data_IF_888268586529
#
_entry.id   IF_888268586529
#
_cell.length_a   1.000
_cell.length_b   1.000
_cell.length_c   1.000
_cell.angle_alpha   90.00
_cell.angle_beta   90.00
_cell.angle_gamma   90.00
#
_symmetry.space_group_name_H-M   'P 1'
#
loop_
_entity.id
_entity.type
_entity.pdbx_description
1 polymer ?
#
# COMPACT_ATOMS: atom_id res chain seq x y z
N UNK A 1 50.29 21.27 28.33
CA UNK A 1 50.16 20.90 27.17
C UNK A 1 48.92 20.81 26.47
N UNK A 2 47.97 20.83 27.46
CA UNK A 2 46.48 20.54 26.83
C UNK A 2 46.10 22.01 26.06
N UNK A 3 46.50 23.11 26.95
CA UNK A 3 46.36 24.71 26.14
C UNK A 3 46.63 24.72 24.39
N UNK A 4 47.56 24.22 23.99
CA UNK A 4 48.05 24.17 23.07
C UNK A 4 47.32 23.27 21.93
N UNK A 5 46.73 21.91 22.44
CA UNK A 5 46.27 20.81 21.67
C UNK A 5 44.44 21.64 21.60
N UNK A 6 44.02 22.44 22.38
CA UNK A 6 42.79 23.26 22.20
C UNK A 6 42.48 24.23 20.93
N UNK A 7 43.94 24.93 21.43
CA UNK A 7 44.27 26.16 19.81
C UNK A 7 43.80 25.36 18.93
N UNK A 8 44.58 23.83 18.62
CA UNK A 8 44.62 23.74 17.53
C UNK A 8 43.01 23.05 17.13
N UNK A 9 42.34 22.14 17.50
CA UNK A 9 40.95 21.92 17.64
C UNK A 9 39.99 23.20 17.14
N UNK A 10 40.02 24.37 17.97
CA UNK A 10 39.31 25.47 17.56
C UNK A 10 39.73 26.10 16.19
N UNK A 11 40.82 26.01 15.89
CA UNK A 11 41.31 26.36 14.39
C UNK A 11 40.98 25.15 13.35
N UNK A 12 41.29 24.39 13.94
CA UNK A 12 40.67 22.71 12.65
C UNK A 12 38.90 23.31 12.49
N UNK A 13 38.57 23.35 13.60
CA UNK A 13 36.49 23.75 13.06
C UNK A 13 36.62 24.89 12.59
N UNK A 14 36.75 26.04 13.06
CA UNK A 14 36.94 27.15 12.44
C UNK A 14 37.23 27.01 10.79
N UNK A 15 38.32 26.22 10.54
CA UNK A 15 38.42 26.11 8.92
C UNK A 15 37.16 25.23 8.55
N UNK A 16 37.01 24.17 8.76
CA UNK A 16 35.71 23.50 8.25
C UNK A 16 34.90 24.18 8.10
N UNK A 17 34.53 24.99 9.63
CA UNK A 17 33.35 25.70 9.15
C UNK A 17 33.42 26.82 7.32
N UNK A 18 34.96 27.56 7.84
CA UNK A 18 34.73 28.09 6.75
C UNK A 18 34.66 27.55 5.22
N UNK A 19 34.99 26.55 5.01
CA UNK A 19 35.07 25.42 3.91
C UNK A 19 33.65 24.68 3.97
N UNK A 20 32.57 24.99 4.55
CA UNK A 20 31.20 24.90 4.31
C UNK A 20 30.89 23.31 5.01
N UNK A 21 32.00 22.60 5.62
CA UNK A 21 32.14 21.47 6.29
C UNK A 21 31.80 21.36 7.74
N UNK A 22 30.34 21.68 7.55
CA UNK A 22 29.76 21.92 9.29
C UNK A 22 29.58 20.13 10.13
N UNK A 23 29.63 19.82 9.49
CA UNK A 23 29.46 17.97 10.57
C UNK A 23 30.94 18.15 10.93
N UNK A 24 31.84 18.25 10.00
CA UNK A 24 33.11 17.82 10.29
C UNK A 24 33.18 19.13 11.74
N UNK A 25 33.28 20.27 11.61
CA UNK A 25 33.31 21.85 12.28
C UNK A 25 32.15 21.19 13.32
N UNK A 26 31.16 20.85 13.91
CA UNK A 26 30.21 20.73 14.92
C UNK A 26 30.47 19.21 15.52
N UNK A 27 31.46 18.02 14.81
CA UNK A 27 32.47 17.04 15.62
C UNK A 27 33.43 17.90 16.62
N UNK A 28 34.26 18.35 16.04
CA UNK A 28 35.39 18.62 16.52
C UNK A 28 34.93 20.22 17.74
N UNK A 29 33.66 20.67 17.28
CA UNK A 29 33.29 22.44 18.30
C UNK A 29 32.51 21.73 20.04
N UNK A 30 31.55 20.50 19.77
CA UNK A 30 30.99 19.17 20.55
C UNK A 30 32.07 18.92 21.64
N UNK A 31 33.11 18.47 21.90
CA UNK A 31 34.18 17.93 22.66
C UNK A 31 34.62 18.96 24.27
N UNK A 32 34.52 18.10 24.76
CA UNK A 32 34.19 18.62 26.55
C UNK A 32 35.14 20.06 26.93
N UNK A 33 36.35 19.84 26.23
CA UNK A 33 37.57 20.59 26.45
C UNK A 33 37.33 21.74 25.80
N UNK A 34 36.27 21.78 24.69
CA UNK A 34 36.38 23.01 23.50
C UNK A 34 35.23 23.90 24.52
N UNK A 35 34.34 23.30 25.09
CA UNK A 35 32.97 24.41 25.76
C UNK A 35 33.42 25.34 26.83
N UNK A 36 34.14 24.79 27.41
CA UNK A 36 34.91 26.03 28.27
C UNK A 36 35.50 27.13 28.22
N UNK A 37 35.92 27.21 26.91
CA UNK A 37 36.46 28.61 26.35
C UNK A 37 36.08 29.28 25.58
N UNK A 38 36.26 30.88 25.68
CA UNK A 38 35.66 31.96 25.52
C UNK A 38 35.55 32.00 23.73
N UNK A 39 36.99 31.61 23.40
CA UNK A 39 36.78 31.48 21.50
C UNK A 39 35.59 30.59 20.95
N UNK A 40 35.50 29.59 22.02
CA UNK A 40 34.60 28.61 21.33
C UNK A 40 33.40 28.64 21.36
N UNK A 41 33.02 29.70 21.94
CA UNK A 41 32.06 30.27 22.34
C UNK A 41 31.53 31.03 20.83
N UNK A 42 32.09 32.20 20.30
CA UNK A 42 32.17 32.39 19.10
C UNK A 42 32.07 31.31 18.32
N UNK A 43 32.56 30.62 18.30
CA UNK A 43 32.76 29.12 17.00
C UNK A 43 31.12 28.91 17.20
N UNK A 44 30.90 28.70 18.47
CA UNK A 44 29.67 27.93 18.29
C UNK A 44 28.53 28.88 18.13
N UNK A 45 28.43 29.68 18.18
CA UNK A 45 27.55 30.71 17.55
C UNK A 45 26.94 30.57 16.34
N UNK A 46 28.34 30.95 15.83
CA UNK A 46 28.74 30.99 13.85
C UNK A 46 28.18 29.92 13.49
N UNK A 47 28.74 28.33 13.97
CA UNK A 47 27.90 27.45 13.82
C UNK A 47 26.79 26.91 13.87
N UNK A 48 25.76 27.60 15.01
CA UNK A 48 25.03 27.38 15.59
C UNK A 48 23.66 28.28 14.38
N UNK A 49 24.24 29.43 14.01
CA UNK A 49 23.84 30.42 12.49
C UNK A 49 23.65 29.35 11.56
N UNK A 50 24.88 28.76 11.33
CA UNK A 50 24.59 28.18 9.68
C UNK A 50 24.00 26.91 9.38
N UNK A 51 24.17 26.19 10.87
CA UNK A 51 23.23 24.65 10.58
C UNK A 51 21.54 25.23 10.50
N UNK A 52 21.09 26.27 11.52
CA UNK A 52 19.74 26.74 11.34
C UNK A 52 19.52 27.27 9.69
N UNK A 53 20.32 27.14 9.10
CA UNK A 53 20.44 27.88 7.90
C UNK A 53 20.04 26.71 6.79
N UNK A 54 20.98 26.24 7.19
CA UNK A 54 20.85 24.73 6.35
C UNK A 54 20.01 23.89 6.56
N UNK A 55 19.18 23.44 8.08
CA UNK A 55 18.37 23.14 8.06
C UNK A 55 17.10 23.93 7.78
N UNK A 56 16.79 25.07 7.31
CA UNK A 56 15.40 25.70 6.56
C UNK A 56 15.71 25.35 5.10
N UNK A 57 17.06 25.34 4.57
CA UNK A 57 17.28 25.33 3.05
C UNK A 57 17.18 23.67 3.10
N UNK A 58 17.05 22.56 3.68
CA UNK A 58 17.10 21.41 4.16
C UNK A 58 15.51 21.23 4.41
N UNK A 59 14.66 21.89 5.04
CA UNK A 59 13.27 21.78 4.68
C UNK A 59 12.29 21.55 3.47
N UNK A 60 13.16 23.40 3.09
CA UNK A 60 12.73 23.90 1.71
C UNK A 60 12.50 22.77 0.17
N UNK A 61 13.87 22.34 0.80
CA UNK A 61 13.58 20.71 -0.32
C UNK A 61 13.29 19.50 0.21
N UNK A 62 12.01 19.87 1.32
CA UNK A 62 11.27 18.76 1.65
C UNK A 62 12.57 17.26 2.16
N UNK A 63 13.68 17.55 2.84
CA UNK A 63 14.58 17.01 3.42
C UNK A 63 14.78 16.74 4.88
N UNK A 64 13.26 16.82 5.37
CA UNK A 64 13.15 16.56 6.81
C UNK A 64 14.21 16.00 7.50
N UNK A 65 14.73 14.27 7.45
CA UNK A 65 15.29 13.98 8.92
C UNK A 65 16.48 14.73 8.26
N UNK A 66 17.16 15.26 7.71
CA UNK A 66 18.39 16.32 7.13
C UNK A 66 18.28 17.30 8.41
N UNK A 67 16.83 18.18 8.42
CA UNK A 67 16.83 19.44 8.95
C UNK A 67 16.41 19.13 10.31
N UNK A 68 15.97 18.11 10.99
CA UNK A 68 15.63 17.69 11.85
C UNK A 68 17.10 17.19 12.84
N UNK A 69 17.95 16.64 11.94
CA UNK A 69 19.46 16.23 12.50
C UNK A 69 20.22 17.62 12.82
N UNK A 70 19.96 18.95 11.83
CA UNK A 70 20.74 20.19 12.06
C UNK A 70 20.41 20.66 13.20
N UNK A 71 18.64 20.81 13.50
CA UNK A 71 17.92 21.24 14.77
C UNK A 71 18.53 20.12 15.97
N UNK A 72 18.82 18.91 16.19
CA UNK A 72 19.05 18.26 16.76
C UNK A 72 20.74 18.94 17.50
N UNK A 73 21.32 18.70 16.64
CA UNK A 73 22.46 19.11 16.82
C UNK A 73 23.29 20.61 17.31
N UNK A 74 21.76 21.53 16.90
CA UNK A 74 21.60 22.75 17.86
C UNK A 74 21.57 22.63 19.09
N UNK A 75 20.24 21.79 19.69
CA UNK A 75 20.35 21.69 21.13
C UNK A 75 21.73 21.10 21.78
N UNK A 76 22.43 20.24 21.16
CA UNK A 76 23.49 20.13 21.60
C UNK A 76 24.85 21.01 22.12
N UNK A 77 24.91 21.76 21.47
CA UNK A 77 25.68 22.90 21.29
C UNK A 77 25.24 24.08 22.32
N UNK A 78 24.17 23.85 22.76
CA UNK A 78 23.15 24.51 23.66
C UNK A 78 22.74 25.66 22.63
N UNK A 79 22.67 26.08 21.76
CA UNK A 79 21.93 27.00 20.39
C UNK A 79 20.25 26.42 20.37
N UNK A 80 19.70 26.79 21.72
CA UNK A 80 18.33 27.14 21.43
C UNK A 80 17.62 28.10 21.21
N UNK A 81 16.80 28.51 20.28
CA UNK A 81 16.29 29.64 19.71
C UNK A 81 14.58 29.10 19.50
N UNK A 82 14.13 30.39 20.27
CA UNK A 82 12.50 30.20 19.37
C UNK A 82 12.15 29.31 17.85
N UNK A 83 13.18 30.62 17.60
CA UNK A 83 13.08 30.22 15.89
C UNK A 83 13.50 28.46 15.66
N UNK A 84 14.38 27.94 16.05
CA UNK A 84 14.87 26.90 16.39
C UNK A 84 13.92 26.02 16.64
N UNK A 85 13.28 26.48 17.08
CA UNK A 85 12.09 25.15 17.95
C UNK A 85 10.96 25.01 17.52
N UNK A 86 10.49 26.60 16.33
CA UNK A 86 9.21 26.47 15.84
C UNK A 86 9.66 25.80 14.52
N UNK A 87 10.97 25.92 13.71
CA UNK A 87 11.31 25.25 12.71
C UNK A 87 11.30 23.45 13.34
N UNK A 88 11.74 23.15 14.20
CA UNK A 88 11.57 21.98 14.39
C UNK A 88 10.25 21.30 14.89
N UNK A 89 9.27 21.66 15.08
CA UNK A 89 7.89 22.00 15.47
C UNK A 89 7.00 21.71 14.16
N UNK A 90 7.74 22.42 12.95
CA UNK A 90 6.79 22.47 11.18
C UNK A 90 7.51 21.08 10.54
N UNK A 91 8.58 21.17 10.65
CA UNK A 91 9.26 20.03 10.44
C UNK A 91 8.63 18.54 10.84
N UNK A 92 8.67 18.42 11.98
CA UNK A 92 7.89 17.06 12.37
C UNK A 92 6.09 17.27 12.03
N UNK A 93 5.61 18.28 12.26
CA UNK A 93 4.15 18.49 11.65
C UNK A 93 3.72 18.17 10.06
N UNK A 94 5.24 18.37 9.15
CA UNK A 94 5.16 18.19 7.62
C UNK A 94 5.61 16.75 7.57
N UNK A 95 6.23 16.51 8.30
CA UNK A 95 6.31 14.66 8.25
C UNK A 95 5.44 13.95 8.58
N UNK A 96 4.73 13.86 9.72
CA UNK A 96 3.85 13.14 9.98
C UNK A 96 2.65 13.57 9.16
N UNK A 97 2.17 14.37 8.66
CA UNK A 97 1.31 14.63 7.61
C UNK A 97 1.84 13.86 6.88
N UNK A 98 2.59 13.95 6.05
CA UNK A 98 3.20 13.02 5.10
C UNK A 98 3.08 11.32 4.83
N UNK A 99 3.38 10.55 6.20
CA UNK A 99 3.38 9.81 7.19
C UNK A 99 1.53 9.21 6.74
N UNK A 100 0.91 10.35 7.30
CA UNK A 100 -1.09 9.79 7.14
C UNK A 100 -1.11 9.70 5.95
N UNK A 101 -0.47 10.66 4.91
CA UNK A 101 -0.97 11.00 3.34
C UNK A 101 -0.85 9.55 3.04
N UNK A 102 0.72 9.03 3.27
CA UNK A 102 0.90 7.98 2.56
C UNK A 102 0.27 6.39 3.37
N UNK A 103 0.10 6.74 4.61
CA UNK A 103 -1.00 5.20 4.96
C UNK A 103 -2.39 5.36 5.11
N UNK A 104 -2.85 6.72 4.35
CA UNK A 104 -4.14 6.55 3.66
C UNK A 104 -4.14 5.72 2.78
N UNK A 105 -3.07 6.42 1.46
CA UNK A 105 -2.94 6.06 0.26
C UNK A 105 -2.90 4.49 0.16
N UNK A 106 -2.04 4.01 0.91
CA UNK A 106 -1.52 2.26 1.11
C UNK A 106 -3.45 1.77 1.33
N UNK A 107 -3.55 1.89 2.81
CA UNK A 107 -5.24 1.96 2.54
C UNK A 107 -6.23 1.81 1.84
N UNK A 108 -6.27 2.94 1.24
CA UNK A 108 -7.58 2.52 0.06
C UNK A 108 -6.81 1.88 -0.55
N UNK A 109 -5.54 1.34 -1.98
CA UNK A 109 -4.52 0.07 -2.47
C UNK A 109 -5.33 -0.85 -1.74
N UNK A 110 -5.11 -1.44 -0.79
CA UNK A 110 -5.12 -2.47 -0.34
C UNK A 110 -6.82 -2.86 0.08
N UNK A 111 -7.72 -1.96 0.03
CA UNK A 111 -8.71 -1.80 0.38
C UNK A 111 -9.75 -1.97 -1.08
N UNK A 112 -8.84 -1.40 -2.58
CA UNK A 112 -9.18 -1.80 -3.39
C UNK A 112 -8.81 -3.46 -4.21
N UNK A 113 -7.64 -3.37 -3.65
CA UNK A 113 -7.28 -4.83 -3.77
C UNK A 113 -7.77 -6.31 -3.19
N UNK A 114 -8.45 -5.62 -1.84
CA UNK A 114 -9.46 -6.66 -1.22
C UNK A 114 -10.44 -7.17 -1.79
N UNK A 115 -11.42 -6.04 -2.26
CA UNK A 115 -12.44 -5.96 -2.88
C UNK A 115 -12.34 -6.39 -4.70
N UNK A 116 -11.61 -6.67 -5.08
CA UNK A 116 -10.74 -7.22 -6.32
C UNK A 116 -11.38 -8.78 -6.23
N UNK A 117 -10.35 -8.56 -5.16
CA UNK A 117 -10.02 -10.54 -4.26
C UNK A 117 -11.38 -11.14 -4.45
N UNK A 118 -12.21 -10.34 -3.34
CA UNK A 118 -13.76 -10.58 -2.79
C UNK A 118 -14.77 -11.42 -4.33
N UNK A 119 -14.07 -10.02 -5.46
CA UNK A 119 -15.18 -10.23 -6.11
C UNK A 119 -14.98 -11.79 -7.22
N UNK A 120 -14.00 -11.74 -7.50
CA UNK A 120 -13.54 -13.20 -8.39
C UNK A 120 -13.64 -13.96 -7.21
N UNK A 121 -13.70 -14.32 -5.88
CA UNK A 121 -13.76 -15.39 -4.98
C UNK A 121 -15.30 -15.81 -4.96
N UNK A 122 -16.09 -14.69 -4.65
CA UNK A 122 -17.51 -14.23 -5.16
C UNK A 122 -18.06 -15.82 -6.25
N UNK A 123 -17.33 -15.05 -7.86
CA UNK A 123 -17.61 -15.27 -8.87
C UNK A 123 -17.64 -17.02 -8.65
N UNK A 124 -16.33 -17.38 -8.59
CA UNK A 124 -15.85 -18.68 -8.60
C UNK A 124 -16.47 -19.74 -7.37
N UNK A 125 -17.09 -19.29 -6.81
CA UNK A 125 -18.30 -19.67 -5.33
C UNK A 125 -19.10 -19.65 -6.15
N UNK A 126 -19.96 -18.98 -6.90
CA UNK A 126 -21.03 -19.03 -7.67
C UNK A 126 -21.30 -20.12 -8.52
N UNK A 127 -20.14 -19.97 -9.78
CA UNK A 127 -19.74 -20.84 -10.39
C UNK A 127 -20.11 -22.78 -9.87
N UNK A 128 -18.84 -22.50 -8.77
CA UNK A 128 -18.57 -24.14 -8.02
C UNK A 128 -20.25 -24.31 -7.47
N UNK A 129 -21.04 -23.71 -7.27
CA UNK A 129 -22.63 -23.92 -6.42
C UNK A 129 -23.10 -23.95 -7.47
N UNK A 130 -22.61 -24.15 -8.90
CA UNK A 130 -24.08 -24.65 -9.75
C UNK A 130 -24.78 -22.94 -9.77
N UNK A 131 -24.42 -21.87 -9.49
CA UNK A 131 -25.61 -20.71 -9.96
C UNK A 131 -25.09 -19.99 -10.91
N UNK A 132 -25.24 -20.65 -12.30
CA UNK A 132 -24.64 -20.21 -13.53
C UNK A 132 -25.09 -18.82 -13.45
N UNK A 133 -26.67 -17.95 -13.71
CA UNK A 133 -27.15 -16.92 -13.89
C UNK A 133 -26.20 -15.83 -12.64
N UNK A 134 -26.02 -16.10 -11.59
CA UNK A 134 -25.46 -15.30 -10.30
C UNK A 134 -24.01 -15.35 -10.47
N UNK A 135 -23.47 -16.45 -11.11
CA UNK A 135 -22.05 -16.18 -11.57
C UNK A 135 -21.56 -15.67 -12.71
N UNK A 136 -22.14 -15.31 -14.04
CA UNK A 136 -22.41 -15.07 -15.08
C UNK A 136 -22.41 -13.71 -14.68
N UNK A 137 -23.19 -12.53 -14.07
CA UNK A 137 -23.45 -11.57 -13.56
C UNK A 137 -21.91 -11.43 -12.20
N UNK A 138 -21.59 -12.05 -11.66
CA UNK A 138 -20.47 -12.01 -10.94
C UNK A 138 -18.94 -11.70 -11.61
N UNK A 139 -18.73 -12.91 -12.58
CA UNK A 139 -17.49 -12.86 -13.68
C UNK A 139 -17.52 -11.45 -14.22
N UNK A 140 -18.67 -10.66 -14.70
CA UNK A 140 -18.61 -9.63 -15.53
C UNK A 140 -18.06 -8.61 -14.59
N UNK A 141 -18.54 -8.37 -13.09
CA UNK A 141 -17.82 -7.60 -12.51
C UNK A 141 -16.32 -7.97 -11.97
N UNK A 142 -15.57 -9.02 -12.49
CA UNK A 142 -14.02 -9.09 -12.00
C UNK A 142 -13.52 -8.27 -13.35
N UNK A 143 -12.58 -7.16 -12.32
CA UNK A 143 -12.18 -6.21 -12.98
C UNK A 143 -10.74 -6.52 -13.22
N UNK A 144 -10.13 -7.90 -13.03
CA UNK A 144 -8.39 -8.24 -13.19
C UNK A 144 -9.34 -9.38 -14.66
N UNK A 145 -8.71 -8.77 -15.77
CA UNK A 145 -8.65 -9.49 -17.28
C UNK A 145 -8.99 -10.95 -17.65
N UNK A 146 -7.67 -11.31 -17.00
CA UNK A 146 -7.02 -12.51 -17.30
C UNK A 146 -7.99 -13.46 -16.08
N UNK A 147 -8.35 -13.11 -14.77
CA UNK A 147 -9.26 -14.02 -14.22
C UNK A 147 -10.73 -14.05 -14.72
N UNK A 148 -10.88 -13.08 -15.39
CA UNK A 148 -12.41 -12.73 -16.20
C UNK A 148 -12.41 -14.31 -17.47
N UNK A 149 -11.73 -13.96 -17.83
CA UNK A 149 -11.29 -14.71 -19.10
C UNK A 149 -11.36 -16.36 -18.13
N UNK A 150 -10.47 -16.66 -17.55
CA UNK A 150 -9.99 -18.02 -17.06
C UNK A 150 -12.04 -18.27 -15.85
N UNK A 151 -12.71 -17.78 -15.92
CA UNK A 151 -13.79 -17.88 -14.67
C UNK A 151 -15.12 -17.90 -16.32
N UNK A 152 -14.90 -16.94 -17.13
CA UNK A 152 -15.97 -17.06 -18.42
C UNK A 152 -15.94 -18.35 -19.51
N UNK A 153 -14.60 -18.69 -19.48
CA UNK A 153 -14.18 -19.83 -19.88
C UNK A 153 -14.63 -21.70 -19.31
N UNK A 154 -14.96 -21.18 -17.46
CA UNK A 154 -15.01 -22.18 -17.23
C UNK A 154 -17.03 -21.79 -17.15
N UNK A 155 -17.37 -20.75 -17.03
CA UNK A 155 -18.93 -20.93 -17.27
C UNK A 155 -19.14 -21.26 -18.17
N UNK A 156 -18.65 -21.07 -19.85
CA UNK A 156 -19.11 -21.86 -21.08
C UNK A 156 -18.78 -23.03 -20.78
N UNK A 157 -17.64 -23.70 -20.22
CA UNK A 157 -18.00 -25.77 -20.29
C UNK A 157 -18.96 -25.80 -19.43
N UNK A 158 -19.60 -25.13 -18.61
CA UNK A 158 -20.63 -25.39 -17.41
C UNK A 158 -22.03 -25.56 -18.18
N UNK A 159 -22.14 -24.83 -19.18
CA UNK A 159 -23.21 -24.11 -19.72
C UNK A 159 -23.06 -24.95 -21.11
N UNK A 160 -22.23 -25.49 -21.45
CA UNK A 160 -22.10 -26.45 -23.04
C UNK A 160 -22.80 -28.10 -22.21
N UNK A 161 -22.17 -28.41 -21.26
CA UNK A 161 -22.24 -29.80 -20.32
C UNK A 161 -24.12 -29.62 -19.51
N UNK A 162 -24.12 -29.03 -19.48
CA UNK A 162 -25.67 -28.52 -18.74
C UNK A 162 -26.52 -28.89 -19.87
N UNK A 163 -26.10 -27.65 -21.15
CA UNK A 163 -27.29 -28.05 -22.31
C UNK A 163 -26.88 -29.23 -22.96
N UNK A 164 -26.20 -30.16 -22.89
CA UNK A 164 -25.52 -31.61 -23.26
C UNK A 164 -26.96 -32.21 -22.24
N UNK A 165 -26.55 -31.90 -21.44
CA UNK A 165 -27.44 -33.06 -20.25
C UNK A 165 -29.31 -32.94 -20.79
N UNK A 166 -29.82 -31.56 -20.92
CA UNK A 166 -30.70 -31.59 -20.93
C UNK A 166 -31.97 -31.86 -22.66
N UNK A 167 -30.58 -31.77 -23.20
CA UNK A 167 -30.57 -32.65 -24.90
C UNK A 167 -31.25 -33.68 -24.16
N UNK A 168 -30.37 -34.76 -23.99
CA UNK A 168 -30.24 -36.18 -23.41
C UNK A 168 -31.39 -36.21 -22.79
N UNK A 169 -31.94 -35.74 -21.79
CA UNK A 169 -33.29 -35.63 -21.29
C UNK A 169 -34.49 -35.35 -21.87
N UNK A 170 -33.99 -34.55 -22.98
CA UNK A 170 -35.33 -34.18 -23.93
C UNK A 170 -35.41 -35.53 -24.97
N UNK A 171 -34.57 -36.31 -25.48
CA UNK A 171 -34.24 -37.36 -26.38
C UNK A 171 -34.81 -38.64 -25.37
N UNK A 172 -34.81 -38.89 -24.45
CA UNK A 172 -35.13 -39.46 -23.33
C UNK A 172 -37.02 -39.52 -23.04
N UNK A 173 -37.46 -38.31 -22.51
CA UNK A 173 -38.78 -38.05 -22.56
C UNK A 173 -39.97 -38.18 -24.10
N UNK A 174 -38.92 -38.12 -25.02
CA UNK A 174 -39.47 -38.34 -26.69
C UNK A 174 -39.63 -39.88 -26.85
N UNK A 175 -38.82 -40.83 -26.32
CA UNK A 175 -38.90 -42.29 -26.08
C UNK A 175 -39.88 -42.66 -24.86
N UNK A 176 -40.26 -41.75 -24.56
CA UNK A 176 -41.16 -42.21 -23.35
C UNK A 176 -40.21 -43.07 -22.16
N UNK A 177 -39.03 -42.37 -21.89
CA UNK A 177 -38.20 -42.92 -20.73
C UNK A 177 -38.24 -41.90 -19.79
N UNK A 178 -39.74 -41.80 -19.22
CA UNK A 178 -39.60 -40.36 -17.63
C UNK A 178 -38.48 -40.58 -16.81
N UNK A 179 -38.32 -41.92 -16.73
CA UNK A 179 -37.02 -42.07 -15.33
C UNK A 179 -35.84 -40.87 -15.66
N UNK A 180 -35.73 -41.63 -16.99
CA UNK A 180 -34.01 -41.44 -17.34
C UNK A 180 -33.85 -40.01 -17.43
N UNK A 181 -35.21 -39.42 -18.50
CA UNK A 181 -35.07 -37.71 -18.44
C UNK A 181 -35.42 -37.11 -17.06
N UNK A 182 -35.47 -37.85 -16.23
CA UNK A 182 -35.70 -37.07 -14.75
C UNK A 182 -34.29 -37.03 -14.18
N UNK A 183 -33.36 -38.23 -14.22
CA UNK A 183 -31.98 -38.57 -14.23
C UNK A 183 -31.24 -37.70 -14.63
N UNK A 184 -31.55 -37.49 -16.16
CA UNK A 184 -30.38 -36.70 -16.68
C UNK A 184 -30.67 -35.15 -16.32
N UNK A 185 -31.96 -34.76 -16.09
CA UNK A 185 -32.30 -33.55 -15.76
C UNK A 185 -31.75 -33.41 -14.23
N UNK A 186 -31.85 -33.95 -13.14
CA UNK A 186 -31.91 -33.85 -11.90
C UNK A 186 -29.88 -34.00 -11.88
N UNK A 187 -29.33 -34.42 -12.88
CA UNK A 187 -27.67 -34.51 -12.99
C UNK A 187 -27.42 -33.34 -13.35
N UNK A 188 -28.29 -32.34 -14.36
CA UNK A 188 -27.79 -31.09 -15.13
C UNK A 188 -27.79 -30.26 -14.02
N UNK A 189 -29.32 -30.49 -13.16
CA UNK A 189 -29.44 -29.39 -12.14
C UNK A 189 -28.39 -29.81 -11.06
N UNK A 190 -27.97 -30.62 -10.55
CA UNK A 190 -27.24 -31.00 -9.50
C UNK A 190 -25.60 -30.63 -9.72
N UNK A 191 -25.16 -30.85 -10.79
CA UNK A 191 -23.81 -30.12 -10.84
C UNK A 191 -23.60 -28.98 -11.90
N UNK A 192 -24.85 -28.42 -12.38
CA UNK A 192 -24.39 -27.29 -13.31
C UNK A 192 -25.54 -26.11 -12.69
N UNK A 193 -26.45 -26.62 -11.71
CA UNK A 193 -27.23 -25.57 -10.95
C UNK A 193 -28.85 -25.34 -11.94
N UNK A 194 -29.43 -24.24 -11.67
CA UNK A 194 -30.78 -24.01 -11.74
C UNK A 194 -30.44 -23.00 -12.93
N UNK A 195 -31.10 -23.39 -14.78
CA UNK A 195 -31.12 -22.90 -15.64
C UNK A 195 -32.51 -22.41 -16.15
N UNK A 196 -32.98 -21.21 -17.01
CA UNK A 196 -34.01 -21.02 -17.36
C UNK A 196 -34.38 -22.36 -18.43
N UNK A 197 -33.19 -22.85 -19.40
CA UNK A 197 -33.93 -24.23 -19.90
C UNK A 197 -34.36 -25.36 -18.88
N UNK A 198 -33.56 -25.63 -17.96
CA UNK A 198 -33.78 -26.61 -16.78
C UNK A 198 -35.12 -26.15 -16.28
N UNK A 199 -35.84 -24.95 -15.69
CA UNK A 199 -36.88 -24.84 -15.42
C UNK A 199 -37.86 -25.40 -16.57
N UNK A 200 -37.63 -24.73 -17.88
CA UNK A 200 -38.74 -25.08 -18.80
C UNK A 200 -38.76 -26.65 -19.06
N UNK A 201 -37.56 -27.31 -18.81
CA UNK A 201 -37.77 -28.76 -18.93
C UNK A 201 -38.58 -29.29 -17.88
N UNK A 202 -38.21 -29.12 -16.77
CA UNK A 202 -39.20 -29.41 -15.34
C UNK A 202 -40.51 -29.23 -15.60
N UNK A 203 -40.97 -27.98 -16.15
CA UNK A 203 -42.47 -28.13 -16.69
C UNK A 203 -42.81 -28.92 -18.07
N UNK A 204 -41.77 -29.17 -19.18
CA UNK A 204 -42.36 -30.60 -19.76
C UNK A 204 -42.38 -31.67 -18.98
N UNK A 205 -41.81 -31.97 -17.80
CA UNK A 205 -41.47 -33.13 -17.33
C UNK A 205 -42.82 -33.33 -16.68
N UNK A 206 -43.45 -32.43 -15.92
CA UNK A 206 -44.31 -32.56 -15.28
C UNK A 206 -46.05 -32.85 -15.70
N UNK A 207 -45.63 -32.67 -17.57
CA UNK A 207 -47.21 -33.12 -18.23
C UNK A 207 -46.69 -34.21 -18.86
N UNK A 208 -45.85 -34.76 -18.70
CA UNK A 208 -45.40 -36.24 -19.40
C UNK A 208 -45.72 -37.34 -18.37
#
# INVERSE_FOLDING_TARGET
MFSRWLNVRVRAAERAMEEGRLDEAFRLAVEPEVRGDARAGRLLQGLGRRLLARARLAREGGWHERALGDLDRLRVIGHVSAEAEELRAQVIREMDRKHQAAAQRRAVVEQDAAQRRAAVEKAAADLKAGRLESGRLAVERVTDERRREELREQLDVRLQRSGQLLRQAGEALERGETLVALRFWQEARDRHGRTAESDEFAVRLSGA
#
